data_IF_093569705806
#
_entry.id   IF_093569705806
#
_cell.length_a   1.000
_cell.length_b   1.000
_cell.length_c   1.000
_cell.angle_alpha   90.00
_cell.angle_beta   90.00
_cell.angle_gamma   90.00
#
_symmetry.space_group_name_H-M   'P 1'
#
loop_
_entity.id
_entity.type
_entity.pdbx_description
1 polymer ?
#
# COMPACT_ATOMS: atom_id res chain seq x y z
N UNK A 1 68.07 -18.77 36.74
CA UNK A 1 67.01 -19.33 35.94
C UNK A 1 65.61 -18.94 35.90
N UNK A 2 65.63 -17.88 37.24
CA UNK A 2 64.35 -17.68 37.67
C UNK A 2 63.90 -16.27 37.29
N UNK A 3 64.85 -15.13 36.50
CA UNK A 3 63.96 -14.17 36.20
C UNK A 3 63.56 -14.32 34.85
N UNK A 4 63.96 -15.22 33.73
CA UNK A 4 63.05 -15.38 32.51
C UNK A 4 61.47 -15.93 32.45
N UNK A 5 61.01 -16.38 33.36
CA UNK A 5 59.51 -16.92 34.12
C UNK A 5 58.50 -15.63 34.65
N UNK A 6 59.46 -14.82 35.19
CA UNK A 6 58.30 -13.69 35.45
C UNK A 6 58.19 -12.65 34.30
N UNK A 7 58.73 -12.44 33.31
CA UNK A 7 59.27 -11.55 32.28
C UNK A 7 58.12 -12.68 31.29
N UNK A 8 58.07 -13.78 31.18
CA UNK A 8 57.03 -14.32 30.56
C UNK A 8 55.87 -14.10 31.24
N UNK A 9 55.53 -14.65 32.39
CA UNK A 9 54.33 -14.30 33.10
C UNK A 9 53.51 -12.79 32.90
N UNK A 10 54.55 -12.15 33.11
CA UNK A 10 54.73 -10.63 32.81
C UNK A 10 53.96 -10.13 30.91
N UNK A 11 54.33 -10.39 30.45
CA UNK A 11 53.99 -10.60 28.96
C UNK A 11 52.59 -11.03 28.82
N UNK A 12 52.21 -12.47 29.19
CA UNK A 12 51.58 -12.96 29.10
C UNK A 12 50.05 -12.40 29.61
N UNK A 13 50.10 -11.68 31.07
CA UNK A 13 49.21 -11.00 31.37
C UNK A 13 48.50 -9.53 30.46
N UNK A 14 49.60 -9.07 29.95
CA UNK A 14 49.61 -8.09 28.95
C UNK A 14 48.55 -8.40 27.16
N UNK A 15 48.99 -9.58 27.08
CA UNK A 15 48.24 -10.27 25.96
C UNK A 15 46.56 -10.16 26.01
N UNK A 16 46.41 -10.69 27.27
CA UNK A 16 45.24 -11.37 27.56
C UNK A 16 44.18 -9.82 27.89
N UNK A 17 44.81 -8.81 28.44
CA UNK A 17 43.99 -7.81 28.56
C UNK A 17 43.51 -6.66 27.73
N UNK A 18 43.91 -7.05 26.58
CA UNK A 18 43.55 -6.23 25.07
C UNK A 18 42.53 -7.10 24.26
N UNK A 19 41.10 -7.36 24.75
CA UNK A 19 40.01 -8.00 24.91
C UNK A 19 38.86 -7.35 25.15
N UNK A 20 39.40 -6.28 25.85
CA UNK A 20 37.98 -5.22 26.08
C UNK A 20 38.40 -4.01 26.46
N UNK A 21 38.42 -3.58 25.12
CA UNK A 21 38.64 -1.82 25.29
C UNK A 21 37.31 -1.04 25.75
N UNK A 22 37.81 -0.64 27.06
CA UNK A 22 36.86 0.00 27.93
C UNK A 22 36.25 1.24 27.28
N UNK A 23 36.98 1.88 25.85
CA UNK A 23 36.53 2.98 25.54
C UNK A 23 35.46 2.94 24.27
N UNK A 24 35.42 1.60 23.72
CA UNK A 24 34.43 1.30 23.17
C UNK A 24 33.57 0.06 23.48
N UNK A 25 32.74 0.81 23.70
CA UNK A 25 31.30 0.24 24.34
C UNK A 25 30.73 -0.38 22.48
N UNK A 26 31.30 -1.72 22.26
CA UNK A 26 30.44 -2.91 21.23
C UNK A 26 28.74 -2.79 21.79
N UNK A 27 28.11 -1.97 22.09
CA UNK A 27 26.86 -1.88 22.47
C UNK A 27 26.43 -2.07 21.32
N UNK A 28 25.71 -3.07 20.54
CA UNK A 28 24.92 -3.02 19.23
C UNK A 28 24.23 -1.36 19.04
N UNK A 29 23.99 -1.28 18.43
CA UNK A 29 23.49 0.62 18.26
C UNK A 29 22.09 -0.03 18.35
N UNK A 30 21.65 0.21 19.46
CA UNK A 30 20.22 -0.05 20.01
C UNK A 30 18.64 0.76 18.28
N UNK A 31 18.05 -0.61 18.19
CA UNK A 31 17.26 -0.45 16.91
C UNK A 31 16.51 0.33 17.12
N UNK A 32 15.78 1.38 16.87
CA UNK A 32 15.17 2.50 16.86
C UNK A 32 14.02 2.18 16.14
N UNK A 33 12.89 1.95 17.37
CA UNK A 33 11.62 1.04 17.00
C UNK A 33 10.61 2.53 16.82
N UNK A 34 9.84 2.67 16.15
CA UNK A 34 8.67 3.80 15.93
C UNK A 34 7.19 2.86 16.25
N UNK A 35 6.16 3.56 16.94
CA UNK A 35 5.28 2.47 16.90
C UNK A 35 4.18 3.89 17.07
N UNK A 36 2.86 3.67 16.53
CA UNK A 36 1.43 4.12 17.28
C UNK A 36 -0.11 4.08 16.61
N UNK A 37 -0.73 4.72 16.59
CA UNK A 37 -1.98 4.41 16.18
C UNK A 37 -2.22 5.12 14.94
N UNK A 38 -3.37 4.71 14.29
CA UNK A 38 -3.46 5.15 12.94
C UNK A 38 -5.47 5.22 12.58
N UNK A 39 -5.93 5.96 12.82
CA UNK A 39 -7.68 5.81 12.60
C UNK A 39 -8.05 6.31 11.39
N UNK A 40 -8.91 5.44 10.50
CA UNK A 40 -9.62 6.06 9.57
C UNK A 40 -10.84 6.66 9.86
N UNK A 41 -11.39 7.59 9.25
CA UNK A 41 -12.84 8.58 9.45
C UNK A 41 -13.57 7.78 8.68
N UNK A 42 -15.01 7.33 8.65
CA UNK A 42 -15.79 7.06 8.17
C UNK A 42 -15.83 5.03 7.32
N UNK A 43 -14.80 4.74 7.77
CA UNK A 43 -14.21 3.29 7.32
C UNK A 43 -15.19 2.58 7.19
N UNK A 44 -15.41 1.91 6.11
CA UNK A 44 -16.31 0.96 5.94
C UNK A 44 -15.86 -0.77 6.24
N UNK A 45 -14.77 -0.64 5.92
CA UNK A 45 -13.97 -1.91 6.23
C UNK A 45 -12.70 -1.84 6.91
N UNK A 46 -12.00 -3.04 7.39
CA UNK A 46 -10.85 -3.37 8.42
C UNK A 46 -9.91 -3.04 7.76
N UNK A 47 -9.66 -2.60 6.53
CA UNK A 47 -8.20 -2.63 5.29
C UNK A 47 -7.30 -1.70 6.29
N UNK A 48 -6.29 -2.71 6.61
CA UNK A 48 -5.23 -2.01 7.47
C UNK A 48 -4.29 -0.82 6.38
N UNK A 49 -3.71 0.22 7.36
CA UNK A 49 -3.36 1.30 6.63
C UNK A 49 -1.39 0.97 6.12
N UNK A 50 -1.02 1.39 5.26
CA UNK A 50 0.13 1.26 4.91
C UNK A 50 1.38 2.36 5.84
N UNK A 51 2.27 1.78 6.54
CA UNK A 51 3.02 2.88 6.94
C UNK A 51 4.27 2.38 6.05
N UNK A 52 4.72 4.01 5.44
CA UNK A 52 6.24 3.80 5.18
C UNK A 52 6.99 4.91 5.72
N UNK A 53 8.55 4.40 5.51
CA UNK A 53 9.71 5.66 6.33
C UNK A 53 10.22 5.90 5.34
N UNK A 54 9.83 7.57 4.46
CA UNK A 54 10.95 8.27 3.88
C UNK A 54 12.24 7.99 3.50
N UNK A 55 13.00 7.13 2.56
CA UNK A 55 14.35 7.42 2.39
C UNK A 55 14.81 6.42 3.09
N UNK A 56 14.67 5.42 3.75
CA UNK A 56 15.02 4.22 4.54
C UNK A 56 14.25 2.77 4.39
N UNK A 57 13.47 3.00 3.37
CA UNK A 57 12.65 1.85 2.30
C UNK A 57 12.24 1.01 3.70
N UNK A 58 12.24 1.46 4.60
CA UNK A 58 11.63 0.53 5.91
C UNK A 58 9.67 0.41 5.69
N UNK A 59 8.82 -0.54 5.65
CA UNK A 59 7.12 -0.16 5.85
C UNK A 59 6.95 -1.30 6.34
N UNK A 60 5.41 -0.90 6.82
CA UNK A 60 4.90 -1.80 7.84
C UNK A 60 3.55 -1.41 7.30
N UNK A 61 2.12 -2.50 7.72
CA UNK A 61 0.73 -2.06 7.91
C UNK A 61 0.22 -2.18 9.22
N UNK A 62 -0.58 -1.27 9.51
CA UNK A 62 -1.38 -1.92 11.14
C UNK A 62 -1.89 -3.07 10.60
N UNK A 63 -2.27 -2.79 12.18
CA UNK A 63 -2.93 -4.23 13.19
C UNK A 63 -4.70 -3.88 12.78
N UNK A 64 -5.21 -4.50 13.08
CA UNK A 64 -7.00 -4.39 13.18
C UNK A 64 -7.31 -3.13 13.80
N UNK A 65 -6.84 -2.81 14.99
CA UNK A 65 -6.59 -1.78 15.70
C UNK A 65 -6.27 -0.47 15.49
N UNK A 66 -5.70 -0.58 14.40
CA UNK A 66 -4.62 0.76 13.55
C UNK A 66 -3.67 0.50 14.21
N UNK A 67 -2.53 -0.23 15.13
CA UNK A 67 -1.92 -0.23 15.82
C UNK A 67 -0.70 -0.88 14.90
N UNK A 68 0.36 0.42 14.73
CA UNK A 68 1.73 -0.20 13.59
C UNK A 68 3.23 -0.28 14.90
N UNK A 69 4.04 -0.75 14.36
CA UNK A 69 5.38 -0.82 14.68
C UNK A 69 6.47 -0.98 13.86
N UNK A 70 7.27 -0.37 13.90
CA UNK A 70 8.32 -0.72 12.84
C UNK A 70 9.64 -0.07 13.34
N UNK A 71 10.98 -1.47 13.12
CA UNK A 71 11.90 -1.15 13.14
C UNK A 71 12.63 -0.29 11.98
N UNK A 72 13.08 0.83 12.49
CA UNK A 72 14.36 1.73 11.53
C UNK A 72 15.55 0.12 11.26
N UNK A 73 16.07 0.84 9.69
CA UNK A 73 17.04 0.09 9.86
C UNK A 73 18.21 1.31 10.23
N UNK A 74 19.15 0.06 10.51
CA UNK A 74 20.51 0.96 10.99
C UNK A 74 20.90 2.01 10.53
N UNK A 75 21.10 3.30 10.92
CA UNK A 75 21.27 4.52 10.37
C UNK A 75 22.97 4.84 10.88
N UNK A 76 24.07 4.45 10.50
CA UNK A 76 25.08 4.09 10.29
C UNK A 76 25.93 4.56 9.11
N UNK A 77 25.94 5.40 8.83
CA UNK A 77 26.58 6.07 7.58
C UNK A 77 27.99 5.78 7.77
N UNK A 78 28.70 5.57 6.36
CA UNK A 78 30.49 5.68 6.15
C UNK A 78 31.12 7.48 6.97
N UNK A 79 30.31 8.41 7.19
CA UNK A 79 30.84 9.48 7.86
C UNK A 79 30.21 9.97 8.71
N UNK A 80 29.70 9.07 9.55
CA UNK A 80 29.09 8.58 10.89
C UNK A 80 27.37 8.30 10.71
N UNK A 81 26.78 9.34 11.75
CA UNK A 81 25.03 8.83 12.13
C UNK A 81 24.63 9.63 11.41
N UNK A 82 23.07 9.22 10.93
CA UNK A 82 22.21 10.02 10.26
C UNK A 82 21.94 11.42 11.11
N UNK A 83 21.65 12.49 10.66
CA UNK A 83 21.03 13.59 11.41
C UNK A 83 20.14 14.38 10.12
N UNK A 84 18.90 14.54 10.85
CA UNK A 84 18.05 15.13 9.64
C UNK A 84 16.42 14.84 10.21
N UNK A 85 15.88 15.09 9.34
CA UNK A 85 14.18 14.71 9.27
C UNK A 85 13.87 13.65 8.53
N UNK A 86 12.73 12.69 9.16
CA UNK A 86 12.52 11.76 8.42
C UNK A 86 11.13 12.13 8.35
N UNK A 87 10.11 11.78 7.12
CA UNK A 87 8.04 11.52 6.98
C UNK A 87 8.27 10.11 7.04
N UNK A 88 6.99 9.87 8.12
CA UNK A 88 6.39 8.71 8.04
C UNK A 88 5.20 8.75 7.40
N UNK A 89 4.97 8.27 6.13
CA UNK A 89 3.73 8.62 5.87
C UNK A 89 2.55 7.22 5.86
N UNK A 90 1.24 7.34 5.78
CA UNK A 90 0.30 6.52 6.00
C UNK A 90 -0.83 6.89 5.09
N UNK A 91 -0.88 5.77 4.39
CA UNK A 91 -1.42 5.17 3.20
C UNK A 91 -2.39 4.83 2.99
N UNK A 92 -3.72 4.99 2.45
CA UNK A 92 -4.86 3.99 2.09
C UNK A 92 -5.49 4.55 0.81
N UNK A 93 -5.69 3.93 -0.47
CA UNK A 93 -5.92 4.51 -1.54
C UNK A 93 -7.18 5.46 -1.97
N UNK A 94 -7.88 5.51 -1.22
CA UNK A 94 -9.01 6.44 -1.01
C UNK A 94 -9.21 7.05 0.15
N UNK A 95 -7.97 7.35 0.85
CA UNK A 95 -8.20 8.32 2.06
C UNK A 95 -6.68 9.57 1.70
N UNK A 96 -6.94 10.79 1.72
CA UNK A 96 -5.85 11.46 1.91
C UNK A 96 -4.67 11.14 2.51
N UNK A 97 -3.37 10.99 1.57
CA UNK A 97 -2.41 10.67 2.59
C UNK A 97 -1.72 11.93 2.88
N UNK A 98 -1.30 11.18 4.81
CA UNK A 98 -0.61 11.56 6.00
C UNK A 98 0.42 11.47 6.14
N UNK A 99 1.45 12.48 6.43
CA UNK A 99 2.81 11.65 7.23
C UNK A 99 3.02 12.80 8.99
N UNK A 100 3.36 11.88 9.17
CA UNK A 100 4.56 12.68 10.68
C UNK A 100 5.72 12.79 10.22
N UNK A 101 6.52 13.64 10.82
CA UNK A 101 7.39 14.39 10.92
C UNK A 101 8.82 13.25 12.15
N UNK A 102 9.28 12.56 12.01
CA UNK A 102 10.70 11.71 12.94
C UNK A 102 11.87 13.03 12.84
N UNK A 103 12.44 12.96 13.99
CA UNK A 103 13.86 13.98 13.65
C UNK A 103 14.88 13.27 14.49
N UNK A 104 16.20 13.08 13.83
CA UNK A 104 17.37 12.28 14.09
C UNK A 104 18.49 13.08 14.41
N UNK A 105 19.13 12.98 15.94
CA UNK A 105 20.35 13.72 15.64
C UNK A 105 21.65 12.44 16.14
N UNK A 106 22.61 12.25 15.62
CA UNK A 106 23.21 11.50 15.70
C UNK A 106 22.72 10.18 15.72
N UNK A 107 21.68 9.48 14.70
CA UNK A 107 21.28 8.19 14.51
C UNK A 107 20.43 8.06 15.78
N UNK A 108 20.38 9.48 16.76
CA UNK A 108 18.99 8.96 17.95
C UNK A 108 17.96 9.60 17.88
N UNK A 109 16.79 9.26 18.14
CA UNK A 109 15.81 9.83 18.73
C UNK A 109 15.61 11.82 19.31
N UNK A 110 15.22 12.38 18.76
CA UNK A 110 15.01 13.75 19.59
C UNK A 110 13.34 14.57 19.25
N UNK A 111 13.10 14.68 20.81
CA UNK A 111 12.02 15.23 20.98
C UNK A 111 11.51 16.22 20.30
N UNK A 112 12.67 17.47 19.78
CA UNK A 112 12.10 18.64 19.66
C UNK A 112 11.31 18.72 18.02
N UNK A 113 10.35 19.20 17.74
CA UNK A 113 9.70 19.63 16.72
C UNK A 113 9.92 18.01 15.94
N UNK A 114 9.28 16.96 16.72
CA UNK A 114 8.82 15.65 16.11
C UNK A 114 7.67 15.40 16.63
N UNK A 115 7.02 13.92 15.89
CA UNK A 115 5.33 13.68 16.07
C UNK A 115 5.33 12.61 16.87
N UNK A 116 7.17 12.33 17.27
CA UNK A 116 7.19 11.21 18.17
C UNK A 116 7.69 11.68 19.54
N UNK A 117 8.09 11.01 20.50
CA UNK A 117 8.76 10.58 21.75
C UNK A 117 9.78 10.33 21.56
N UNK A 118 10.72 10.05 22.45
CA UNK A 118 12.21 9.80 22.64
C UNK A 118 12.43 8.41 22.72
N UNK A 119 11.23 7.92 22.88
CA UNK A 119 11.34 6.15 23.13
C UNK A 119 10.84 5.74 21.42
N UNK A 120 9.77 6.55 20.61
CA UNK A 120 9.43 6.09 19.45
C UNK A 120 8.00 6.28 19.18
N UNK A 121 7.35 6.53 20.31
CA UNK A 121 5.92 6.19 20.52
C UNK A 121 5.32 7.63 19.83
N UNK A 122 4.38 7.78 18.69
CA UNK A 122 3.61 8.92 18.13
C UNK A 122 3.30 9.49 19.17
N UNK A 123 3.49 11.10 19.09
CA UNK A 123 2.35 11.19 20.47
C UNK A 123 1.16 11.55 20.54
N UNK A 124 0.50 11.51 19.12
CA UNK A 124 -1.02 11.75 18.64
C UNK A 124 -1.36 10.46 17.58
N UNK A 125 -2.03 10.10 17.88
CA UNK A 125 -2.63 8.84 17.07
C UNK A 125 -2.86 10.27 15.74
N UNK A 126 -2.80 9.40 14.26
CA UNK A 126 -2.95 9.92 13.09
C UNK A 126 -4.85 9.73 12.57
N UNK A 127 -5.59 10.78 12.27
CA UNK A 127 -6.69 10.45 11.81
C UNK A 127 -6.61 10.95 10.30
N UNK A 128 -6.50 9.57 9.01
CA UNK A 128 -7.08 9.43 7.89
C UNK A 128 -8.10 10.09 7.54
N UNK A 129 -8.32 10.68 6.73
CA UNK A 129 -9.57 11.76 6.18
C UNK A 129 -10.20 11.09 5.07
N UNK A 130 -11.34 10.64 4.82
CA UNK A 130 -11.97 9.78 3.78
C UNK A 130 -11.83 10.93 2.70
N UNK A 131 -11.22 10.53 1.22
CA UNK A 131 -11.16 11.62 0.03
C UNK A 131 -12.59 10.98 -1.41
N UNK A 132 -12.86 9.72 -0.98
CA UNK A 132 -13.78 9.41 -1.99
C UNK A 132 -14.11 7.74 -1.16
N UNK A 133 -15.31 7.79 -1.80
CA UNK A 133 -16.16 6.57 -1.18
C UNK A 133 -16.56 5.80 -2.53
N UNK A 134 -16.49 4.27 -2.69
CA UNK A 134 -16.91 3.38 -3.18
C UNK A 134 -17.73 2.45 -3.09
N UNK A 135 -18.75 1.90 -3.71
CA UNK A 135 -19.88 1.19 -3.05
C UNK A 135 -19.71 0.54 -5.04
N UNK A 136 -20.11 -0.76 -4.47
CA UNK A 136 -20.55 -1.86 -6.00
C UNK A 136 -21.80 -2.25 -5.71
N UNK A 137 -22.67 -2.16 -6.64
CA UNK A 137 -23.63 -3.28 -6.44
C UNK A 137 -23.97 -3.97 -7.68
N UNK A 138 -23.66 -5.23 -7.33
CA UNK A 138 -23.67 -6.23 -8.31
C UNK A 138 -24.67 -7.65 -7.60
N UNK A 139 -25.34 -8.51 -8.69
CA UNK A 139 -25.85 -9.77 -8.16
C UNK A 139 -24.62 -10.71 -6.81
N UNK A 140 -25.33 -11.31 -6.52
CA UNK A 140 -24.52 -12.33 -5.62
C UNK A 140 -24.40 -13.42 -6.32
N UNK A 141 -24.80 -13.60 -7.00
CA UNK A 141 -25.20 -14.84 -8.17
C UNK A 141 -25.16 -14.70 -9.44
N UNK A 142 -24.49 -15.67 -10.11
CA UNK A 142 -24.99 -15.61 -11.89
C UNK A 142 -24.93 -16.53 -12.09
N UNK A 143 -26.05 -17.45 -13.18
CA UNK A 143 -26.01 -18.71 -13.75
C UNK A 143 -25.79 -17.78 -15.32
N UNK A 144 -24.79 -18.75 -15.88
CA UNK A 144 -24.96 -18.67 -17.12
C UNK A 144 -25.59 -19.11 -18.34
N UNK A 145 -26.35 -20.36 -17.45
CA UNK A 145 -27.29 -20.41 -18.45
C UNK A 145 -28.44 -19.87 -18.93
N UNK A 146 -28.65 -19.04 -17.93
CA UNK A 146 -29.85 -18.28 -17.17
C UNK A 146 -29.56 -16.37 -18.23
N UNK A 147 -28.42 -15.83 -18.23
CA UNK A 147 -27.65 -14.91 -18.70
C UNK A 147 -26.44 -15.09 -19.52
N UNK A 148 -26.16 -14.20 -20.51
CA UNK A 148 -25.02 -14.21 -21.09
C UNK A 148 -24.30 -12.87 -20.67
N UNK A 149 -25.03 -11.73 -19.66
CA UNK A 149 -24.27 -10.68 -18.96
C UNK A 149 -25.14 -10.63 -17.71
N UNK A 150 -24.05 -9.91 -17.19
CA UNK A 150 -24.12 -9.85 -15.52
C UNK A 150 -24.27 -8.21 -15.19
N UNK A 151 -25.10 -7.39 -15.09
CA UNK A 151 -24.71 -6.39 -14.67
C UNK A 151 -24.01 -5.71 -13.56
N UNK A 152 -23.69 -4.60 -13.10
CA UNK A 152 -22.77 -4.05 -12.44
C UNK A 152 -23.01 -2.56 -12.38
N UNK A 153 -22.64 -1.87 -11.54
CA UNK A 153 -22.91 -0.27 -10.77
C UNK A 153 -21.68 -0.40 -9.62
N UNK A 154 -20.71 0.52 -10.39
CA UNK A 154 -19.56 1.33 -9.47
C UNK A 154 -20.14 2.60 -8.52
N UNK A 155 -20.61 2.77 -7.65
CA UNK A 155 -20.58 4.41 -7.16
C UNK A 155 -19.58 4.84 -6.99
N UNK A 156 -18.84 5.90 -7.48
CA UNK A 156 -17.64 7.29 -6.58
C UNK A 156 -18.09 8.15 -6.50
N UNK A 157 -18.22 8.79 -5.02
CA UNK A 157 -18.83 9.90 -4.32
C UNK A 157 -17.58 10.50 -3.64
N UNK A 158 -17.07 11.52 -4.24
CA UNK A 158 -15.91 12.57 -3.11
C UNK A 158 -16.52 13.31 -2.04
N UNK A 159 -15.70 13.70 -1.39
CA UNK A 159 -16.37 13.95 0.15
C UNK A 159 -15.94 15.53 -0.28
N UNK A 160 -15.07 16.04 0.86
CA UNK A 160 -14.73 17.66 0.56
C UNK A 160 -13.51 17.70 -0.34
N UNK A 161 -13.22 16.85 -1.14
CA UNK A 161 -11.78 17.21 -2.26
C UNK A 161 -12.43 17.02 -3.76
N UNK A 162 -11.78 17.92 -4.51
CA UNK A 162 -11.83 17.46 -5.80
C UNK A 162 -10.97 15.94 -6.19
N UNK A 163 -11.44 15.04 -6.71
CA UNK A 163 -10.74 13.73 -6.71
C UNK A 163 -10.31 13.81 -8.48
N UNK A 164 -9.17 13.47 -8.73
CA UNK A 164 -9.11 12.71 -9.98
C UNK A 164 -8.30 11.41 -10.19
N UNK A 165 -9.46 10.37 -10.88
CA UNK A 165 -8.77 9.26 -10.87
C UNK A 165 -8.63 8.53 -12.72
N UNK A 166 -8.13 7.87 -12.82
CA UNK A 166 -7.40 7.01 -13.91
C UNK A 166 -8.63 5.39 -13.74
N UNK A 167 -9.13 5.71 -14.77
CA UNK A 167 -9.31 3.98 -15.45
C UNK A 167 -8.89 3.61 -16.81
N UNK A 168 -8.81 2.60 -17.17
CA UNK A 168 -8.84 1.85 -18.11
C UNK A 168 -9.36 1.62 -18.88
N UNK A 169 -9.30 1.87 -20.46
CA UNK A 169 -9.88 1.36 -21.57
C UNK A 169 -9.15 0.93 -22.68
N UNK A 170 -9.23 -0.27 -23.01
CA UNK A 170 -8.37 -0.90 -24.55
C UNK A 170 -9.27 -0.22 -25.44
N UNK A 171 -8.42 0.90 -26.41
CA UNK A 171 -9.02 1.49 -26.94
C UNK A 171 -9.06 0.58 -28.59
N UNK A 172 -8.23 -0.18 -28.58
CA UNK A 172 -7.69 -1.20 -29.96
C UNK A 172 -8.94 -2.00 -30.72
N UNK A 173 -10.13 -2.83 -29.25
CA UNK A 173 -11.01 -3.42 -29.42
C UNK A 173 -12.28 -2.93 -29.81
N UNK A 174 -13.02 -2.16 -29.55
CA UNK A 174 -13.63 -0.87 -29.64
C UNK A 174 -13.56 0.21 -29.56
N UNK A 175 -13.60 1.17 -30.39
CA UNK A 175 -13.34 2.50 -30.17
C UNK A 175 -14.61 3.66 -30.09
N UNK A 176 -15.64 2.80 -29.89
CA UNK A 176 -16.83 3.53 -29.45
C UNK A 176 -17.68 3.57 -28.32
N UNK A 177 -16.68 2.48 -27.19
CA UNK A 177 -17.09 2.35 -26.19
C UNK A 177 -16.10 2.63 -24.91
N UNK A 178 -16.33 3.91 -24.36
CA UNK A 178 -15.49 4.68 -23.64
C UNK A 178 -15.81 4.26 -22.47
N UNK A 179 -16.38 3.34 -22.00
CA UNK A 179 -16.72 3.35 -20.59
C UNK A 179 -15.68 2.68 -19.66
N UNK A 180 -15.42 3.58 -18.81
CA UNK A 180 -14.28 2.89 -17.61
C UNK A 180 -15.31 1.51 -17.25
N UNK A 181 -13.99 0.61 -18.04
CA UNK A 181 -14.30 -0.45 -17.05
C UNK A 181 -13.72 -0.61 -15.85
N UNK A 182 -13.95 -0.88 -14.33
CA UNK A 182 -13.98 -0.46 -12.93
C UNK A 182 -13.62 -1.74 -12.21
N UNK A 183 -13.88 -3.01 -12.73
CA UNK A 183 -13.85 -4.23 -11.93
C UNK A 183 -13.11 -5.66 -12.22
N UNK A 184 -11.97 -5.98 -11.11
CA UNK A 184 -11.07 -6.83 -11.18
C UNK A 184 -11.92 -8.12 -10.84
N UNK A 185 -12.02 -9.12 -11.06
CA UNK A 185 -12.84 -10.62 -10.66
C UNK A 185 -11.47 -11.29 -9.98
N UNK A 186 -11.91 -11.53 -8.94
CA UNK A 186 -10.58 -12.72 -8.27
C UNK A 186 -11.06 -13.94 -7.21
N UNK A 187 -10.59 -15.12 -8.33
CA UNK A 187 -10.99 -16.40 -7.93
C UNK A 187 -10.54 -16.41 -6.64
N UNK A 188 -11.54 -17.06 -5.82
CA UNK A 188 -11.26 -17.31 -4.22
C UNK A 188 -10.55 -18.74 -4.10
N UNK A 189 -10.71 -20.20 -5.23
CA UNK A 189 -10.35 -21.16 -5.41
C UNK A 189 -8.68 -21.08 -5.44
N UNK A 190 -8.48 -20.60 -7.20
CA UNK A 190 -7.33 -20.53 -7.44
C UNK A 190 -6.20 -19.58 -7.40
N UNK A 191 -7.01 -18.14 -7.11
CA UNK A 191 -6.34 -16.50 -6.71
C UNK A 191 -6.09 -16.13 -8.12
N UNK A 192 -6.69 -16.94 -9.48
CA UNK A 192 -6.43 -16.46 -10.92
C UNK A 192 -7.10 -14.58 -10.82
N UNK A 193 -7.03 -14.06 -11.11
CA UNK A 193 -7.47 -12.36 -11.39
C UNK A 193 -7.74 -12.51 -13.15
N UNK A 194 -8.95 -12.03 -13.14
CA UNK A 194 -9.51 -11.38 -14.66
C UNK A 194 -10.13 -9.91 -14.27
N UNK A 195 -9.78 -9.39 -15.36
CA UNK A 195 -10.27 -7.69 -16.10
C UNK A 195 -11.13 -8.11 -16.97
N UNK A 196 -12.19 -6.77 -17.31
CA UNK A 196 -12.93 -6.72 -17.67
C UNK A 196 -12.17 -5.73 -18.97
N UNK A 197 -11.75 -6.14 -20.42
CA UNK A 197 -11.24 -6.23 -21.09
C UNK A 197 -12.49 -5.33 -22.65
N UNK A 198 -13.27 -4.36 -21.81
CA UNK A 198 -13.76 -3.58 -23.23
C UNK A 198 -15.19 -3.31 -22.51
N UNK A 199 -15.56 -4.19 -21.47
CA UNK A 199 -16.86 -4.33 -20.69
C UNK A 199 -17.76 -5.32 -21.94
N UNK A 200 -16.83 -6.35 -22.44
CA UNK A 200 -16.90 -7.50 -23.22
C UNK A 200 -16.67 -8.84 -22.82
N UNK A 201 -15.35 -8.64 -22.41
CA UNK A 201 -14.57 -10.11 -21.81
C UNK A 201 -13.49 -9.93 -20.89
N UNK A 202 -13.85 -10.93 -19.80
CA UNK A 202 -12.71 -10.97 -18.99
C UNK A 202 -11.43 -11.54 -19.45
N UNK A 203 -10.54 -10.82 -19.42
CA UNK A 203 -9.19 -11.49 -19.91
C UNK A 203 -8.33 -11.95 -18.29
N UNK A 204 -7.89 -12.90 -18.86
CA UNK A 204 -7.26 -13.27 -16.84
C UNK A 204 -5.78 -12.29 -17.40
N UNK A 205 -5.26 -11.82 -15.82
CA UNK A 205 -4.45 -10.79 -15.62
C UNK A 205 -3.05 -11.95 -15.61
N UNK A 206 -2.67 -12.01 -17.00
CA UNK A 206 -1.32 -12.88 -16.84
C UNK A 206 -0.31 -11.90 -16.51
N UNK A 207 0.83 -12.11 -16.19
CA UNK A 207 2.30 -11.03 -15.86
C UNK A 207 2.27 -9.94 -17.47
N UNK A 208 2.24 -9.21 -16.57
CA UNK A 208 2.95 -7.93 -17.45
C UNK A 208 2.93 -7.95 -18.96
N UNK A 209 2.60 -7.87 -19.72
CA UNK A 209 2.01 -7.06 -20.83
C UNK A 209 1.65 -6.18 -21.26
N UNK A 210 2.76 -5.22 -21.20
CA UNK A 210 2.41 -3.82 -21.40
C UNK A 210 1.31 -3.34 -22.87
N UNK A 211 -0.07 -4.11 -22.42
CA UNK A 211 -1.03 -3.95 -23.55
C UNK A 211 -1.29 -2.59 -23.56
N UNK A 212 -1.85 -2.50 -25.15
CA UNK A 212 -2.32 -0.44 -25.09
C UNK A 212 -3.64 -0.04 -24.83
N UNK A 213 -3.16 0.58 -23.45
CA UNK A 213 -4.80 0.34 -22.42
C UNK A 213 -4.14 2.10 -22.97
N UNK A 214 -5.31 2.74 -23.00
CA UNK A 214 -5.23 4.06 -22.60
C UNK A 214 -6.05 4.03 -21.21
N UNK A 215 -5.06 5.33 -20.85
CA UNK A 215 -5.43 5.84 -19.26
C UNK A 215 -6.34 7.02 -19.56
N UNK A 216 -7.86 6.78 -18.94
CA UNK A 216 -8.66 8.19 -19.20
C UNK A 216 -8.71 8.66 -17.67
N UNK A 217 -8.69 10.13 -17.55
CA UNK A 217 -8.62 11.07 -16.40
C UNK A 217 -10.17 11.58 -15.88
N UNK A 218 -10.60 10.87 -15.16
CA UNK A 218 -12.07 11.48 -14.84
C UNK A 218 -11.82 12.10 -13.49
N UNK A 219 -12.82 13.56 -13.32
CA UNK A 219 -12.47 14.46 -11.73
C UNK A 219 -13.96 14.53 -11.30
N UNK A 220 -13.84 14.04 -10.39
CA UNK A 220 -14.94 14.14 -9.26
C UNK A 220 -15.07 15.24 -8.82
N UNK A 221 -16.13 16.97 -8.51
CA UNK A 221 -16.13 17.84 -7.84
C UNK A 221 -16.63 17.06 -6.84
N UNK A 222 -15.94 18.35 -5.66
CA UNK A 222 -16.00 17.56 -4.19
C UNK A 222 -17.32 18.13 -3.55
N UNK A 223 -17.90 17.58 -2.89
CA UNK A 223 -19.11 17.23 -2.23
C UNK A 223 -20.75 16.87 -3.58
N UNK A 224 -20.07 16.58 -4.69
CA UNK A 224 -20.99 16.04 -5.64
C UNK A 224 -22.70 15.59 -5.53
N UNK A 225 -23.49 16.63 -5.55
CA UNK A 225 -24.85 15.98 -5.45
C UNK A 225 -25.07 14.67 -5.95
N UNK A 226 -24.55 14.50 -7.09
CA UNK A 226 -24.60 12.84 -7.70
C UNK A 226 -23.74 11.90 -7.20
N UNK A 227 -23.24 10.92 -7.36
CA UNK A 227 -22.05 10.27 -7.35
C UNK A 227 -22.27 9.91 -8.60
N UNK A 228 -20.80 9.61 -8.86
CA UNK A 228 -20.01 9.44 -10.50
C UNK A 228 -20.75 8.00 -10.47
N UNK A 229 -21.09 7.48 -11.32
CA UNK A 229 -21.96 6.27 -11.76
C UNK A 229 -21.46 5.45 -13.04
N UNK A 230 -20.63 4.23 -12.85
CA UNK A 230 -19.95 3.58 -13.86
C UNK A 230 -20.88 2.48 -13.82
N UNK A 231 -21.85 2.60 -14.67
CA UNK A 231 -23.07 1.69 -15.31
C UNK A 231 -22.47 0.79 -16.67
N UNK A 232 -22.22 -0.89 -15.91
CA UNK A 232 -21.68 -1.60 -17.12
C UNK A 232 -22.17 -3.12 -17.20
N UNK A 233 -21.85 -3.79 -18.00
CA UNK A 233 -21.92 -5.63 -18.32
C UNK A 233 -20.81 -6.02 -18.15
N UNK A 234 -20.87 -7.17 -17.69
CA UNK A 234 -20.06 -8.17 -17.80
C UNK A 234 -20.23 -9.20 -18.71
N UNK A 235 -19.59 -9.53 -19.80
CA UNK A 235 -19.84 -10.71 -20.37
C UNK A 235 -18.41 -11.95 -19.95
N UNK A 236 -18.81 -12.99 -19.45
CA UNK A 236 -17.94 -13.96 -19.43
C UNK A 236 -17.95 -14.98 -20.07
N UNK A 237 -16.63 -15.02 -20.81
CA UNK A 237 -16.10 -15.92 -21.45
C UNK A 237 -16.21 -17.69 -20.79
N UNK A 238 -17.18 -18.28 -20.90
CA UNK A 238 -17.27 -19.81 -20.37
C UNK A 238 -15.80 -20.69 -20.24
N UNK A 239 -15.04 -20.94 -20.93
CA UNK A 239 -13.67 -21.29 -21.33
C UNK A 239 -12.70 -20.04 -20.32
N UNK A 240 -12.42 -19.09 -19.90
CA UNK A 240 -11.64 -18.42 -19.22
C UNK A 240 -12.11 -18.41 -17.42
N UNK A 241 -13.22 -17.60 -17.11
CA UNK A 241 -13.24 -17.66 -15.95
C UNK A 241 -14.08 -19.23 -15.24
N UNK A 242 -13.30 -19.89 -14.55
CA UNK A 242 -14.36 -21.00 -13.66
C UNK A 242 -15.29 -20.70 -13.22
N UNK A 243 -16.24 -21.56 -12.85
CA UNK A 243 -17.04 -21.67 -11.87
C UNK A 243 -16.80 -21.47 -10.61
N UNK A 244 -17.75 -20.85 -9.77
CA UNK A 244 -17.29 -20.82 -8.44
C UNK A 244 -17.29 -19.39 -7.77
N UNK A 245 -16.61 -19.21 -6.38
CA UNK A 245 -16.67 -18.14 -5.97
C UNK A 245 -15.63 -17.08 -6.20
N UNK A 246 -15.80 -15.94 -6.38
CA UNK A 246 -15.21 -14.76 -7.02
C UNK A 246 -15.35 -13.64 -5.94
N UNK A 247 -14.19 -13.02 -5.92
CA UNK A 247 -14.32 -11.73 -5.26
C UNK A 247 -14.11 -10.51 -6.37
N UNK A 248 -14.97 -9.56 -5.93
CA UNK A 248 -14.97 -8.50 -6.58
C UNK A 248 -14.23 -7.18 -6.07
N UNK A 249 -13.91 -6.57 -6.78
CA UNK A 249 -13.06 -5.29 -6.52
C UNK A 249 -12.70 -4.44 -7.64
N UNK A 250 -13.05 -2.83 -7.21
CA UNK A 250 -12.66 -1.91 -7.84
C UNK A 250 -11.27 -1.84 -8.96
N UNK A 251 -11.34 -1.18 -9.98
CA UNK A 251 -9.79 -1.44 -10.20
C UNK A 251 -9.99 -0.05 -10.83
N UNK A 252 -9.56 1.30 -10.30
CA UNK A 252 -9.75 2.72 -10.71
C UNK A 252 -8.62 3.51 -9.56
N UNK A 253 -7.62 3.72 -9.78
CA UNK A 253 -6.56 4.60 -9.46
C UNK A 253 -6.40 6.21 -9.14
N UNK A 254 -6.79 6.00 -7.74
CA UNK A 254 -7.03 7.57 -7.24
C UNK A 254 -5.55 8.56 -7.08
N UNK A 255 -5.25 9.60 -8.20
CA UNK A 255 -4.41 10.39 -8.03
C UNK A 255 -4.34 11.45 -6.54
N UNK A 256 -3.19 10.95 -5.96
CA UNK A 256 -2.89 11.72 -4.78
C UNK A 256 -1.23 12.54 -5.49
N UNK A 257 -1.69 13.79 -5.72
CA UNK A 257 -0.11 14.34 -5.75
C UNK A 257 1.35 14.22 -4.99
N UNK A 258 0.72 14.36 -3.07
CA UNK A 258 1.33 14.48 -2.31
C UNK A 258 1.96 12.36 -1.72
N UNK A 259 1.78 11.64 -2.73
CA UNK A 259 2.17 10.00 -2.25
C UNK A 259 3.12 10.51 -2.81
N UNK A 260 4.66 9.73 -1.79
CA UNK A 260 5.91 9.71 -2.69
C UNK A 260 5.56 8.50 -4.02
N UNK A 261 6.59 8.09 -5.21
CA UNK A 261 6.36 7.17 -5.96
C UNK A 261 7.15 6.01 -5.12
N UNK A 262 7.82 5.95 -4.14
CA UNK A 262 8.14 4.73 -3.40
C UNK A 262 7.49 3.53 -3.05
N UNK A 263 6.09 4.54 -3.00
CA UNK A 263 4.81 3.98 -1.76
C UNK A 263 4.65 3.07 -3.47
N UNK A 264 4.29 3.90 -4.13
CA UNK A 264 3.62 2.82 -5.65
C UNK A 264 4.44 1.44 -6.24
N UNK A 265 5.89 2.36 -6.14
CA UNK A 265 7.44 0.97 -6.30
C UNK A 265 7.22 0.09 -5.21
N UNK A 266 6.61 -0.20 -3.79
CA UNK A 266 6.85 -1.14 -2.82
C UNK A 266 5.58 -2.34 -2.90
N UNK A 267 4.40 -1.08 -3.81
CA UNK A 267 3.59 -2.35 -4.32
C UNK A 267 3.72 -2.60 -5.48
N UNK A 268 4.88 -2.63 -6.26
CA UNK A 268 4.59 -3.08 -7.34
C UNK A 268 4.10 -2.42 -8.97
N UNK A 269 3.73 -1.02 -8.30
CA UNK A 269 2.85 -0.33 -9.43
C UNK A 269 4.13 0.57 -10.00
N UNK A 270 4.89 -0.18 -10.56
CA UNK A 270 5.80 0.69 -11.01
C UNK A 270 5.68 1.43 -12.61
N UNK A 271 4.35 1.34 -12.95
CA UNK A 271 3.61 2.01 -14.21
C UNK A 271 2.04 1.89 -13.79
N UNK A 272 1.52 3.27 -13.76
CA UNK A 272 0.16 2.73 -13.28
C UNK A 272 -0.47 2.55 -14.90
N UNK A 273 0.16 2.85 -16.54
CA UNK A 273 -0.21 2.96 -17.61
C UNK A 273 -0.30 1.50 -17.79
N UNK A 274 -0.27 -0.04 -16.54
CA UNK A 274 -0.50 -1.04 -17.23
C UNK A 274 -1.47 -2.08 -16.16
N UNK A 275 -2.47 -2.46 -16.31
CA UNK A 275 -3.28 -3.46 -15.17
C UNK A 275 -1.98 -4.35 -14.60
N UNK A 276 -2.28 -4.75 -13.74
CA UNK A 276 -1.42 -5.05 -13.03
C UNK A 276 -2.16 -6.27 -11.80
N UNK A 277 -1.65 -7.40 -11.52
CA UNK A 277 -2.35 -8.20 -10.65
C UNK A 277 -1.61 -7.38 -8.79
N UNK A 278 -0.39 -6.66 -9.32
CA UNK A 278 0.03 -5.66 -7.87
C UNK A 278 -1.22 -4.65 -7.66
N UNK A 279 -1.83 -4.73 -8.28
CA UNK A 279 -3.11 -3.37 -8.00
C UNK A 279 -3.98 -4.34 -6.54
N UNK A 280 -4.11 -5.15 -6.77
CA UNK A 280 -4.50 -5.96 -5.59
C UNK A 280 -3.76 -5.47 -4.32
N UNK A 281 -2.70 -5.37 -4.04
CA UNK A 281 -1.96 -4.74 -3.54
C UNK A 281 -1.97 -3.35 -2.74
N UNK A 282 -2.88 -2.84 -3.45
CA UNK A 282 -3.36 -1.58 -2.89
C UNK A 282 -4.37 -1.80 -1.75
N UNK A 283 -4.40 -0.59 -0.65
CA UNK A 283 -5.04 -0.68 0.41
C UNK A 283 -5.90 0.38 0.35
N UNK A 284 -7.30 0.03 -0.07
CA UNK A 284 -8.36 0.62 -0.64
C UNK A 284 -9.66 0.28 0.59
N UNK A 285 -10.33 0.99 0.93
CA UNK A 285 -11.67 0.72 2.48
C UNK A 285 -12.73 0.67 1.61
N UNK A 286 -13.34 -0.23 1.03
CA UNK A 286 -14.61 -0.79 0.66
C UNK A 286 -14.84 -1.79 0.93
N UNK A 287 -16.36 -2.19 0.88
CA UNK A 287 -16.68 -3.63 1.47
C UNK A 287 -16.86 -4.37 0.07
N UNK A 288 -15.94 -5.44 0.19
CA UNK A 288 -15.73 -6.37 -0.80
C UNK A 288 -17.13 -7.36 -1.49
N UNK A 289 -17.53 -7.33 -2.48
CA UNK A 289 -18.24 -8.49 -2.78
C UNK A 289 -18.13 -9.74 -3.22
N UNK A 290 -18.82 -10.57 -2.95
CA UNK A 290 -18.41 -12.25 -3.26
C UNK A 290 -19.81 -12.39 -4.69
N UNK A 291 -19.03 -12.72 -5.47
CA UNK A 291 -20.34 -13.43 -6.04
C UNK A 291 -19.98 -14.85 -6.44
N UNK A 292 -20.97 -15.48 -6.59
CA UNK A 292 -21.38 -16.95 -7.32
C UNK A 292 -21.66 -16.89 -8.72
N UNK A 293 -20.55 -17.84 -9.60
CA UNK A 293 -21.00 -17.82 -10.58
C UNK A 293 -21.29 -19.73 -10.76
N UNK A 294 -21.96 -19.94 -11.77
CA UNK A 294 -22.50 -21.51 -12.35
C UNK A 294 -23.16 -21.89 -13.67
#
# INVERSE_FOLDING_TARGET
MEINNKITLLALVIFTSCTSNPFWSDSPSKKINIQGYVFKQDSVSNVPVFVFVEGLGASTSTDENGFYSIDLPNLEMENGNFSGSVKIYYYIHNYKVFHSTLYLTNGRLTSAQTDFDENGALLEPVRLEKIMSLDISIDSFWNRSSADTLKFSLDLVSHDYSVSFHSYVDVLSNPRRYAPSGLLLQSVQNKSVYYDENGVDFVQVTDMEANQNIQLNYEIAPNGFLPFIIDDYISLDEQLVQNGAHVILPYIFIIQEDVPEEIYSLMGLQTIESISVDYLKIPIDIVSKTILIQ
#
